data_IF_503680358483
#
_entry.id   IF_503680358483
#
_cell.length_a   1.000
_cell.length_b   1.000
_cell.length_c   1.000
_cell.angle_alpha   90.00
_cell.angle_beta   90.00
_cell.angle_gamma   90.00
#
_symmetry.space_group_name_H-M   'P 1'
#
loop_
_entity.id
_entity.type
_entity.pdbx_description
1 polymer ?
#
# COMPACT_ATOMS: atom_id res chain seq x y z
N UNK A 1 -8.94 19.78 -9.87
CA UNK A 1 -8.87 18.46 -8.91
C UNK A 1 -8.20 19.08 -7.60
N UNK A 2 -8.75 18.51 -6.46
CA UNK A 2 -7.88 18.91 -5.10
C UNK A 2 -7.03 17.76 -5.13
N UNK A 3 -7.27 16.59 -5.61
CA UNK A 3 -6.56 15.06 -4.95
C UNK A 3 -6.88 14.15 -5.79
N UNK A 4 -5.94 13.59 -6.09
CA UNK A 4 -6.15 11.81 -7.25
C UNK A 4 -6.17 10.94 -5.49
N UNK A 5 -6.99 9.88 -5.69
CA UNK A 5 -6.54 8.64 -5.43
C UNK A 5 -6.73 7.20 -6.49
N UNK A 6 -5.37 6.47 -5.88
CA UNK A 6 -5.21 5.38 -6.85
C UNK A 6 -5.10 4.49 -5.79
N UNK A 7 -6.02 3.28 -6.72
CA UNK A 7 -5.58 2.35 -5.51
C UNK A 7 -4.93 1.04 -6.07
N UNK A 8 -3.48 0.93 -6.31
CA UNK A 8 -2.84 0.07 -7.14
C UNK A 8 -3.28 -0.39 -8.18
N UNK A 9 -2.75 -1.75 -8.23
CA UNK A 9 -2.49 -2.42 -9.76
C UNK A 9 -2.18 -1.95 -11.15
N UNK A 10 -0.71 -1.49 -10.88
CA UNK A 10 -0.04 -0.83 -12.29
C UNK A 10 -0.10 -1.62 -12.94
N UNK A 11 0.34 -3.25 -13.13
CA UNK A 11 0.37 -4.15 -13.89
C UNK A 11 -0.59 -5.05 -14.63
N UNK A 12 -0.30 -5.65 -15.55
CA UNK A 12 -0.90 -6.31 -16.41
C UNK A 12 -1.33 -7.84 -15.86
N UNK A 13 -2.59 -8.53 -16.24
CA UNK A 13 -2.46 -9.69 -16.01
C UNK A 13 -1.52 -11.01 -17.46
N UNK A 14 -0.78 -10.35 -17.28
CA UNK A 14 0.25 -11.11 -17.94
C UNK A 14 1.23 -12.15 -17.13
N UNK A 15 0.56 -12.95 -16.04
CA UNK A 15 1.70 -13.70 -14.75
C UNK A 15 2.66 -14.37 -15.62
N UNK A 16 2.60 -14.69 -16.79
CA UNK A 16 3.56 -15.60 -17.40
C UNK A 16 5.02 -14.82 -17.65
N UNK A 17 4.89 -13.29 -17.69
CA UNK A 17 6.05 -12.66 -18.27
C UNK A 17 6.14 -11.79 -16.69
N UNK A 18 5.83 -11.92 -15.57
CA UNK A 18 5.57 -10.92 -14.75
C UNK A 18 7.04 -10.69 -14.03
N UNK A 19 7.61 -9.57 -14.25
CA UNK A 19 9.36 -9.30 -13.53
C UNK A 19 9.24 -8.03 -12.60
N UNK A 20 10.46 -8.31 -11.88
CA UNK A 20 10.65 -6.75 -11.03
C UNK A 20 11.12 -5.38 -11.56
N UNK A 21 11.85 -5.71 -13.00
CA UNK A 21 11.78 -4.84 -14.15
C UNK A 21 10.38 -4.49 -14.68
N UNK A 22 9.71 -5.11 -14.99
CA UNK A 22 8.61 -4.74 -15.80
C UNK A 22 7.73 -3.87 -14.70
N UNK A 23 7.63 -4.04 -13.31
CA UNK A 23 6.65 -3.89 -12.24
C UNK A 23 7.20 -2.12 -12.11
N UNK A 24 8.79 -2.14 -12.08
CA UNK A 24 9.27 -0.88 -11.84
C UNK A 24 9.62 0.11 -13.02
N UNK A 25 9.25 -0.32 -14.13
CA UNK A 25 8.72 0.47 -15.37
C UNK A 25 7.42 1.20 -15.51
N UNK A 26 6.64 -0.19 -15.06
CA UNK A 26 5.26 0.86 -15.47
C UNK A 26 4.72 1.36 -14.30
N UNK A 27 5.23 1.24 -12.58
CA UNK A 27 5.16 2.30 -11.91
C UNK A 27 5.74 3.77 -12.32
N UNK A 28 7.13 3.82 -12.85
CA UNK A 28 7.88 4.89 -13.20
C UNK A 28 6.86 5.71 -14.46
N UNK A 29 6.54 4.95 -15.41
CA UNK A 29 5.80 5.25 -16.54
C UNK A 29 4.57 5.99 -16.21
N UNK A 30 4.05 5.76 -15.35
CA UNK A 30 2.39 5.72 -14.64
C UNK A 30 2.89 7.31 -13.60
N UNK A 31 3.69 6.93 -13.04
CA UNK A 31 4.20 8.13 -12.12
C UNK A 31 4.71 9.20 -13.41
N UNK A 32 4.92 9.13 -14.08
CA UNK A 32 5.77 10.12 -14.72
C UNK A 32 4.38 10.92 -15.89
N UNK A 33 3.12 10.19 -16.18
CA UNK A 33 2.42 10.44 -16.57
C UNK A 33 1.37 11.36 -15.95
N UNK A 34 1.27 11.16 -14.31
CA UNK A 34 0.45 11.82 -14.04
C UNK A 34 1.40 12.83 -13.27
N UNK A 35 2.82 12.96 -13.14
CA UNK A 35 3.65 14.24 -13.03
C UNK A 35 3.44 15.43 -14.26
N UNK A 36 3.13 14.84 -15.76
CA UNK A 36 3.20 15.47 -16.58
C UNK A 36 2.00 15.98 -16.62
N UNK A 37 0.21 15.42 -16.63
CA UNK A 37 -0.91 15.83 -16.83
C UNK A 37 -1.36 16.48 -15.40
N UNK A 38 -0.89 16.26 -14.56
CA UNK A 38 -1.36 16.65 -13.32
C UNK A 38 -0.20 17.66 -12.40
N UNK A 39 0.10 18.00 -12.70
CA UNK A 39 1.82 18.58 -12.01
C UNK A 39 1.38 19.44 -10.61
N UNK A 40 0.41 20.06 -9.98
CA UNK A 40 0.24 20.34 -8.99
C UNK A 40 -0.88 19.72 -8.15
N UNK A 41 -1.85 18.58 -8.41
CA UNK A 41 -2.46 17.95 -7.91
C UNK A 41 -1.66 16.75 -7.25
N UNK A 42 -1.87 16.69 -5.13
CA UNK A 42 -1.03 15.46 -5.19
C UNK A 42 -2.42 14.14 -5.24
N UNK A 43 -1.14 13.05 -5.46
CA UNK A 43 -1.80 11.83 -5.68
C UNK A 43 -1.71 10.97 -4.43
N UNK A 44 -2.93 10.46 -3.77
CA UNK A 44 -2.23 9.31 -2.79
C UNK A 44 -2.90 7.67 -3.36
N UNK A 45 -1.52 6.94 -3.13
CA UNK A 45 -1.65 5.86 -3.37
C UNK A 45 -1.56 4.55 -2.97
N UNK A 46 -2.35 3.49 -2.61
CA UNK A 46 -2.36 2.64 -2.48
C UNK A 46 -1.92 1.24 -3.25
N UNK A 47 -1.07 0.20 -2.14
CA UNK A 47 -0.49 -0.51 -2.81
C UNK A 47 -1.55 -2.04 -3.25
N UNK A 48 -1.45 -2.26 -4.72
CA UNK A 48 -2.00 -3.39 -4.62
C UNK A 48 -1.31 -4.52 -4.72
N UNK A 49 -2.45 -5.83 -5.18
CA UNK A 49 -2.18 -7.26 -5.00
C UNK A 49 -0.53 -7.77 -6.72
N UNK A 50 -0.75 -6.93 -7.49
CA UNK A 50 -0.26 -6.92 -8.66
C UNK A 50 1.24 -5.94 -8.84
N UNK A 51 1.29 -5.55 -7.39
CA UNK A 51 2.66 -4.78 -7.48
C UNK A 51 3.76 -5.85 -6.56
N UNK A 52 3.62 -7.08 -6.17
CA UNK A 52 4.61 -7.74 -5.94
C UNK A 52 4.86 -8.72 -6.75
N UNK A 53 6.56 -9.29 -6.69
CA UNK A 53 6.84 -10.33 -7.70
C UNK A 53 7.64 -11.60 -7.10
N UNK A 54 6.89 -12.69 -6.92
CA UNK A 54 5.77 -12.89 -7.86
C UNK A 54 4.25 -12.46 -7.50
N UNK A 55 3.16 -12.09 -8.64
CA UNK A 55 1.86 -11.87 -7.91
C UNK A 55 1.29 -11.94 -6.64
N UNK A 56 0.91 -11.26 -5.92
CA UNK A 56 0.51 -11.22 -4.26
C UNK A 56 1.91 -11.51 -3.65
N UNK A 57 2.84 -11.79 -4.11
CA UNK A 57 4.04 -12.06 -3.19
C UNK A 57 4.65 -10.77 -2.13
N UNK A 58 3.73 -10.34 -0.89
CA UNK A 58 3.64 -8.93 -0.24
C UNK A 58 4.63 -9.30 1.08
N UNK A 59 6.00 -9.83 1.56
CA UNK A 59 6.08 -11.05 2.49
C UNK A 59 6.10 -9.91 3.86
N UNK A 60 5.84 -10.13 5.17
CA UNK A 60 6.02 -9.49 6.28
C UNK A 60 7.42 -9.22 6.60
N UNK A 61 7.97 -8.24 6.92
CA UNK A 61 9.47 -7.28 7.66
C UNK A 61 9.82 -8.84 8.40
N UNK A 62 9.07 -9.70 9.07
CA UNK A 62 8.97 -10.92 10.22
C UNK A 62 9.84 -12.09 9.71
N UNK A 63 9.49 -12.05 8.39
CA UNK A 63 10.03 -13.17 7.72
C UNK A 63 11.79 -13.53 7.90
N UNK A 64 12.28 -14.75 8.00
CA UNK A 64 13.42 -14.75 8.57
C UNK A 64 14.38 -14.40 7.46
N UNK A 65 13.75 -14.83 6.37
CA UNK A 65 14.73 -14.02 4.95
C UNK A 65 14.08 -13.32 4.37
N UNK A 66 13.61 -11.80 5.38
CA UNK A 66 12.79 -11.29 4.69
C UNK A 66 14.18 -10.27 4.22
N UNK A 67 15.25 -9.44 4.34
CA UNK A 67 16.46 -9.15 3.58
C UNK A 67 17.05 -9.77 2.27
N UNK A 68 16.63 -10.73 1.98
CA UNK A 68 16.61 -11.43 0.73
C UNK A 68 16.17 -11.49 -0.24
N UNK A 69 14.74 -11.71 0.24
CA UNK A 69 13.26 -12.20 -0.60
C UNK A 69 12.34 -11.59 -0.33
N UNK A 70 12.27 -10.31 0.83
CA UNK A 70 11.49 -9.46 0.52
C UNK A 70 11.31 -8.56 -0.38
N UNK A 71 9.92 -7.60 -0.28
CA UNK A 71 9.79 -6.96 -1.71
C UNK A 71 10.40 -5.63 -1.43
N UNK A 72 11.50 -5.40 -0.48
CA UNK A 72 12.07 -3.86 0.19
C UNK A 72 12.24 -2.83 -0.91
N UNK A 73 12.70 -3.75 -2.66
CA UNK A 73 12.43 -2.90 -3.52
C UNK A 73 11.21 -2.36 -4.06
N UNK A 74 10.17 -2.90 -3.74
CA UNK A 74 9.10 -2.30 -4.02
C UNK A 74 8.44 -1.73 -3.18
N UNK A 75 8.90 -1.28 -1.68
CA UNK A 75 8.68 -0.49 -0.77
C UNK A 75 9.64 0.65 -0.72
N UNK A 76 10.67 0.42 -1.86
CA UNK A 76 11.53 1.35 -1.95
C UNK A 76 11.16 2.42 -2.93
N UNK A 77 10.48 1.71 -4.25
CA UNK A 77 9.74 2.28 -5.53
C UNK A 77 8.54 3.09 -4.96
N UNK A 78 7.67 2.64 -4.07
CA UNK A 78 6.52 3.25 -3.70
C UNK A 78 7.20 4.51 -2.67
N UNK A 79 8.36 4.53 -1.86
CA UNK A 79 8.50 5.95 -1.10
C UNK A 79 9.01 6.55 -2.53
N UNK A 80 9.86 6.16 -3.76
CA UNK A 80 10.56 7.14 -4.67
C UNK A 80 9.08 7.65 -5.48
N UNK A 81 8.11 6.73 -5.75
CA UNK A 81 6.79 7.75 -5.58
C UNK A 81 6.12 8.54 -5.39
N UNK A 82 5.83 8.10 -4.32
CA UNK A 82 4.92 8.99 -3.17
C UNK A 82 5.74 10.38 -2.60
N UNK A 83 7.05 10.48 -2.82
CA UNK A 83 8.57 11.16 -2.51
C UNK A 83 7.41 12.80 -3.39
N UNK A 84 6.97 12.21 -4.31
CA UNK A 84 6.42 13.75 -5.57
C UNK A 84 5.32 14.55 -4.82
N UNK A 85 4.84 13.74 -3.66
CA UNK A 85 3.40 14.46 -3.15
C UNK A 85 3.27 14.35 -1.44
N UNK A 86 3.74 13.49 -1.15
CA UNK A 86 3.70 13.47 0.46
C UNK A 86 5.02 14.33 0.75
N UNK A 87 4.72 14.91 2.74
CA UNK A 87 5.49 15.06 3.34
C UNK A 87 6.92 13.91 3.77
N UNK A 88 7.50 14.22 4.23
CA UNK A 88 9.12 13.83 4.31
C UNK A 88 8.45 12.42 5.91
N UNK A 89 7.63 13.18 6.80
CA UNK A 89 7.16 12.31 7.99
C UNK A 89 6.44 11.22 7.59
N UNK A 90 5.21 11.35 6.43
CA UNK A 90 4.32 10.56 5.92
C UNK A 90 5.26 8.99 5.41
N UNK A 91 7.04 9.35 5.06
CA UNK A 91 7.13 8.54 3.88
C UNK A 91 7.88 7.47 4.94
N UNK A 92 7.95 8.04 6.15
CA UNK A 92 8.62 7.49 7.12
C UNK A 92 7.54 6.02 7.60
N UNK A 93 6.55 6.52 7.92
CA UNK A 93 5.25 5.90 8.11
C UNK A 93 4.58 4.93 6.83
N UNK A 94 5.13 4.71 6.20
CA UNK A 94 4.98 3.64 5.04
C UNK A 94 5.13 2.32 5.49
N UNK A 95 3.92 1.51 6.01
CA UNK A 95 3.67 0.70 6.16
C UNK A 95 3.66 -0.84 5.44
N UNK A 96 4.13 -1.66 5.87
CA UNK A 96 4.32 -3.19 5.00
C UNK A 96 3.12 -4.13 4.68
N UNK A 97 3.14 -4.86 3.99
CA UNK A 97 1.66 -6.24 4.01
C UNK A 97 2.68 -7.30 3.79
N UNK A 98 1.53 -8.40 3.94
CA UNK A 98 1.82 -9.52 4.76
C UNK A 98 2.37 -11.26 3.90
N UNK A 99 2.21 -12.10 4.55
CA UNK A 99 1.84 -13.54 4.24
C UNK A 99 2.65 -14.54 5.35
N UNK A 100 3.30 -14.50 6.48
CA UNK A 100 3.85 -15.62 7.55
C UNK A 100 3.45 -15.90 8.69
N UNK A 101 2.80 -14.35 9.39
CA UNK A 101 1.94 -14.55 10.70
C UNK A 101 0.70 -13.51 10.16
N UNK A 102 -0.56 -14.51 10.46
CA UNK A 102 -1.48 -13.78 10.30
C UNK A 102 -2.19 -12.74 11.32
N UNK A 103 -1.41 -12.87 12.54
CA UNK A 103 -1.73 -11.95 13.78
C UNK A 103 -1.11 -10.59 13.52
N UNK A 104 -1.92 -9.41 13.57
CA UNK A 104 -1.95 -8.25 12.96
C UNK A 104 -0.21 -7.82 12.04
N UNK A 105 -0.45 -8.39 10.95
CA UNK A 105 0.71 -8.58 10.24
C UNK A 105 1.48 -6.71 9.97
N UNK A 106 2.98 -6.77 10.53
CA UNK A 106 3.55 -5.64 10.74
C UNK A 106 2.55 -4.41 11.41
N UNK A 107 1.75 -4.98 12.25
CA UNK A 107 0.61 -4.28 13.15
C UNK A 107 0.11 -3.10 12.64
N UNK A 108 -0.31 -3.51 11.43
CA UNK A 108 -1.18 -2.40 10.52
C UNK A 108 -2.26 -2.33 11.16
N UNK A 109 -3.01 -3.07 11.72
CA UNK A 109 -4.48 -2.68 12.53
C UNK A 109 -4.56 -2.01 13.92
N UNK A 110 -3.61 -2.44 14.74
CA UNK A 110 -3.27 -1.58 15.45
C UNK A 110 -2.81 -0.30 15.18
N UNK A 111 -1.97 0.18 14.62
CA UNK A 111 -1.59 1.49 13.81
C UNK A 111 -2.60 2.59 13.57
N UNK A 112 -3.32 2.07 12.53
CA UNK A 112 -4.85 2.21 12.48
C UNK A 112 -5.64 2.89 13.13
N UNK A 113 -5.73 2.12 14.50
CA UNK A 113 -6.51 2.18 15.70
C UNK A 113 -5.82 3.75 15.92
N UNK A 114 -4.89 3.85 16.26
CA UNK A 114 -3.69 4.75 16.90
C UNK A 114 -3.87 6.29 16.11
N UNK A 115 -3.81 5.89 15.07
CA UNK A 115 -4.06 7.17 13.93
C UNK A 115 -5.61 7.42 13.86
N UNK A 116 -6.55 6.70 14.37
CA UNK A 116 -7.60 6.99 14.47
C UNK A 116 -8.61 7.57 15.52
N UNK A 117 -7.66 6.80 16.91
CA UNK A 117 -8.04 8.00 18.05
C UNK A 117 -7.55 8.96 18.22
N UNK A 118 -6.47 9.19 17.91
CA UNK A 118 -5.36 10.21 17.17
C UNK A 118 -6.47 11.54 16.60
N UNK A 119 -6.99 11.39 15.57
CA UNK A 119 -7.84 11.89 14.64
C UNK A 119 -9.06 12.42 15.69
N UNK A 120 -9.72 11.02 16.06
CA UNK A 120 -10.90 11.70 17.02
C UNK A 120 -10.57 12.43 17.91
N UNK A 121 -9.72 13.04 18.83
CA UNK A 121 -9.25 13.03 19.53
C UNK A 121 -9.55 14.77 19.32
N UNK A 122 -8.67 15.05 18.37
CA UNK A 122 -9.02 16.17 17.17
C UNK A 122 -9.76 16.85 16.77
N UNK A 123 -10.41 15.84 16.28
CA UNK A 123 -12.20 16.03 15.65
C UNK A 123 -11.93 16.17 14.28
N UNK A 124 -10.88 15.37 13.65
CA UNK A 124 -10.27 15.08 12.43
C UNK A 124 -11.62 14.15 11.64
N UNK A 125 -12.12 14.39 10.41
CA UNK A 125 -12.46 13.32 9.49
C UNK A 125 -11.41 12.76 8.62
N UNK A 126 -11.49 11.34 8.85
CA UNK A 126 -10.40 10.34 7.98
C UNK A 126 -11.16 9.72 6.70
N UNK A 127 -9.74 9.74 5.63
CA UNK A 127 -10.80 8.74 4.53
C UNK A 127 -9.68 7.46 4.63
N UNK A 128 -9.81 6.36 4.52
CA UNK A 128 -8.84 5.10 4.41
C UNK A 128 -8.93 4.67 2.74
N UNK A 129 -8.10 4.03 2.41
CA UNK A 129 -8.20 3.75 0.86
C UNK A 129 -7.70 2.72 0.67
N UNK A 130 -8.11 1.51 0.68
CA UNK A 130 -7.24 0.34 -0.06
C UNK A 130 -7.24 -0.54 -1.05
N UNK A 131 -6.57 -0.90 -1.82
CA UNK A 131 -6.90 -1.92 -3.11
C UNK A 131 -7.80 -3.08 -2.75
N UNK A 132 -7.37 -3.95 -2.02
CA UNK A 132 -8.78 -5.20 -1.36
C UNK A 132 -9.55 -4.74 -0.59
N UNK A 133 -10.73 -4.84 -1.28
CA UNK A 133 -12.04 -4.52 0.00
C UNK A 133 -12.18 -4.96 1.28
N UNK A 134 -12.23 -4.80 2.47
CA UNK A 134 -12.28 -5.35 3.52
C UNK A 134 -14.03 -6.28 3.41
N UNK A 135 -13.90 -7.76 3.83
CA UNK A 135 -15.19 -8.54 3.35
C UNK A 135 -14.99 -9.18 1.86
N UNK A 136 -13.98 -9.46 1.28
CA UNK A 136 -13.94 -9.70 0.26
C UNK A 136 -13.78 -10.87 0.41
N UNK A 137 -13.45 -12.33 -0.56
CA UNK A 137 -13.01 -13.56 -0.55
C UNK A 137 -11.64 -13.57 -0.76
N UNK A 138 -11.12 -12.55 -1.24
CA UNK A 138 -9.47 -12.20 -0.68
C UNK A 138 -8.71 -11.74 0.67
N UNK A 139 -9.62 -10.88 1.11
CA UNK A 139 -9.18 -10.86 3.00
C UNK A 139 -9.21 -11.82 3.90
N UNK A 140 -8.45 -11.89 4.44
CA UNK A 140 -8.46 -12.80 5.67
C UNK A 140 -9.42 -13.03 6.41
N UNK A 141 -10.35 -13.73 6.78
CA UNK A 141 -11.49 -13.57 7.58
C UNK A 141 -11.25 -12.75 8.84
N UNK A 142 -10.45 -13.11 9.53
CA UNK A 142 -9.82 -12.84 10.81
C UNK A 142 -9.47 -11.24 10.84
N UNK A 143 -8.60 -10.39 9.70
CA UNK A 143 -8.16 -9.46 9.53
C UNK A 143 -9.71 -8.62 9.38
N UNK A 144 -10.52 -8.98 8.47
CA UNK A 144 -12.02 -8.69 7.75
C UNK A 144 -12.66 -8.04 8.89
N UNK A 145 -12.88 -9.47 9.80
CA UNK A 145 -13.64 -8.91 11.31
C UNK A 145 -13.29 -7.60 12.03
N UNK A 146 -11.73 -7.87 12.31
CA UNK A 146 -11.11 -6.81 13.31
C UNK A 146 -11.20 -5.32 12.28
N UNK A 147 -11.22 -5.35 11.33
CA UNK A 147 -10.89 -4.02 10.61
C UNK A 147 -12.96 -3.50 10.31
N UNK A 148 -13.48 -4.37 10.25
CA UNK A 148 -15.15 -4.15 10.47
C UNK A 148 -15.23 -3.43 12.00
N UNK A 149 -14.63 -4.13 12.80
CA UNK A 149 -14.99 -3.76 14.40
C UNK A 149 -14.45 -2.63 14.58
N UNK A 150 -13.03 -1.85 13.77
CA UNK A 150 -12.65 -0.52 14.17
C UNK A 150 -13.55 0.36 13.59
N UNK A 151 -13.96 -0.06 12.37
CA UNK A 151 -14.70 1.33 11.32
C UNK A 151 -16.27 2.07 11.61
N UNK A 152 -16.83 0.93 12.50
CA UNK A 152 -18.30 0.70 12.94
C UNK A 152 -18.82 1.73 13.56
#
# INVERSE_FOLDING_TARGET
LDYILITGDFQAHDSWDYTEDLTRENIRNVTALLLGYFPKTPVYVSIGNHEGVPQDAMAPHTMPEYEQRGPQWLYTLMKEMWSNWLPQPALADVQYYLYINQVDPDATLQWLIDELVDSETKGDKVHIISHIPPGDDYCLKGWSYNFFEIVK
#
